data_IF_326203503107
#
_entry.id   IF_326203503107
#
_cell.length_a   1.000
_cell.length_b   1.000
_cell.length_c   1.000
_cell.angle_alpha   90.00
_cell.angle_beta   90.00
_cell.angle_gamma   90.00
#
_symmetry.space_group_name_H-M   'P 1'
#
loop_
_entity.id
_entity.type
_entity.pdbx_description
1 polymer ?
#
# COMPACT_ATOMS: atom_id res chain seq x y z
N UNK A 1 -19.11 -3.30 -3.70
CA UNK A 1 -19.25 -1.73 -4.63
C UNK A 1 -18.83 -2.12 -5.63
N UNK A 2 -19.85 -1.24 -7.12
CA UNK A 2 -19.19 -1.15 -8.65
C UNK A 2 -18.34 0.07 -8.83
N UNK A 3 -17.17 -0.29 -9.09
CA UNK A 3 -15.71 0.76 -9.07
C UNK A 3 -15.24 0.84 -10.22
N UNK A 4 -15.19 2.22 -10.64
CA UNK A 4 -14.18 1.98 -12.20
C UNK A 4 -12.97 2.60 -11.90
N UNK A 5 -11.89 2.24 -12.14
CA UNK A 5 -10.30 2.59 -12.37
C UNK A 5 -10.29 3.04 -13.51
N UNK A 6 -9.93 4.28 -13.27
CA UNK A 6 -9.00 5.39 -14.45
C UNK A 6 -7.64 5.24 -14.61
N UNK A 7 -7.28 4.99 -15.99
CA UNK A 7 -5.90 4.94 -15.97
C UNK A 7 -5.50 5.65 -17.42
N UNK A 8 -4.20 5.68 -17.88
CA UNK A 8 -3.71 6.34 -19.05
C UNK A 8 -2.98 4.67 -20.15
N UNK A 9 -2.64 4.61 -21.15
CA UNK A 9 -2.06 3.27 -22.10
C UNK A 9 -0.81 3.28 -21.33
N UNK A 10 -0.10 3.66 -21.11
CA UNK A 10 1.49 3.36 -20.28
C UNK A 10 1.45 2.16 -19.31
N UNK A 11 0.72 2.29 -18.79
CA UNK A 11 0.25 1.27 -17.59
C UNK A 11 -1.14 0.20 -17.83
N UNK A 12 -1.94 0.63 -18.20
CA UNK A 12 -3.34 -0.04 -18.65
C UNK A 12 -2.92 -1.71 -18.54
N UNK A 13 -2.04 -2.34 -18.68
CA UNK A 13 -1.74 -4.02 -18.44
C UNK A 13 -1.36 -3.89 -17.15
N UNK A 14 -0.55 -3.03 -16.15
CA UNK A 14 -0.42 -3.32 -15.17
C UNK A 14 -1.88 -3.34 -14.47
N UNK A 15 -2.52 -2.27 -14.81
CA UNK A 15 -3.77 -1.92 -13.64
C UNK A 15 -4.56 -2.98 -14.16
N UNK A 16 -4.84 -3.61 -15.27
CA UNK A 16 -5.93 -4.22 -15.73
C UNK A 16 -5.40 -5.73 -14.75
N UNK A 17 -3.98 -5.72 -14.40
CA UNK A 17 -3.74 -7.67 -14.01
C UNK A 17 -3.86 -7.17 -12.42
N UNK A 18 -3.78 -5.65 -11.99
CA UNK A 18 -3.91 -5.06 -10.26
C UNK A 18 -5.42 -5.45 -9.79
N UNK A 19 -5.56 -4.86 -10.80
CA UNK A 19 -7.63 -4.75 -10.37
C UNK A 19 -8.41 -6.07 -10.87
N UNK A 20 -7.94 -6.96 -11.61
CA UNK A 20 -8.48 -7.97 -11.96
C UNK A 20 -9.99 -8.11 -12.11
N UNK A 21 -10.87 -9.11 -11.40
CA UNK A 21 -12.11 -9.07 -11.51
C UNK A 21 -12.61 -7.96 -10.55
N UNK A 22 -12.00 -7.13 -9.82
CA UNK A 22 -12.93 -6.41 -8.65
C UNK A 22 -13.20 -4.95 -9.06
N UNK A 23 -12.65 -4.53 -10.17
CA UNK A 23 -13.25 -3.31 -11.04
C UNK A 23 -12.84 -3.45 -11.95
N UNK A 24 -14.02 -2.29 -12.86
CA UNK A 24 -13.67 -2.27 -14.25
C UNK A 24 -12.96 -1.18 -14.21
N UNK A 25 -11.95 -1.00 -15.67
CA UNK A 25 -10.96 -0.37 -16.13
C UNK A 25 -11.16 0.34 -17.28
N UNK A 26 -11.39 2.12 -17.24
CA UNK A 26 -11.61 2.59 -18.56
C UNK A 26 -9.60 3.34 -18.87
N UNK A 27 -9.79 3.16 -19.59
CA UNK A 27 -8.47 3.72 -20.28
C UNK A 27 -8.37 4.89 -21.08
N UNK A 28 -7.48 6.02 -20.65
CA UNK A 28 -8.22 7.39 -21.43
C UNK A 28 -7.05 6.70 -22.53
N UNK A 29 -7.09 8.35 -23.35
CA UNK A 29 -6.04 8.38 -24.81
C UNK A 29 -4.86 9.54 -24.35
N UNK A 30 -4.94 9.52 -22.67
CA UNK A 30 -3.49 9.28 -22.34
C UNK A 30 -2.05 8.68 -22.28
N UNK A 31 -0.82 8.85 -22.69
CA UNK A 31 -0.28 7.84 -22.18
C UNK A 31 0.48 7.99 -21.04
N UNK A 32 0.28 8.78 -20.12
CA UNK A 32 0.66 9.03 -18.87
C UNK A 32 -0.49 8.94 -17.57
N UNK A 33 -0.64 8.35 -16.73
CA UNK A 33 -1.94 8.63 -15.79
C UNK A 33 -2.07 9.67 -15.44
N UNK A 34 -1.27 9.98 -14.60
CA UNK A 34 -1.15 11.45 -14.10
C UNK A 34 -2.10 12.45 -14.59
N UNK A 35 -1.94 12.48 -16.00
CA UNK A 35 -2.29 12.97 -17.21
C UNK A 35 -3.61 13.30 -17.48
N UNK A 36 -4.35 12.61 -16.17
CA UNK A 36 -5.93 12.12 -16.76
C UNK A 36 -6.70 13.75 -15.94
N UNK A 37 -7.39 13.86 -16.54
CA UNK A 37 -8.00 15.43 -16.46
C UNK A 37 -9.90 14.96 -16.09
N UNK A 38 -10.04 15.99 -15.26
CA UNK A 38 -11.95 16.16 -15.60
C UNK A 38 -12.45 15.82 -16.73
N UNK A 39 -12.05 16.63 -17.98
CA UNK A 39 -12.54 16.99 -19.17
C UNK A 39 -12.33 15.63 -20.22
N UNK A 40 -11.37 15.05 -19.54
CA UNK A 40 -10.97 13.72 -20.32
C UNK A 40 -11.73 12.69 -19.80
N UNK A 41 -12.03 12.63 -18.59
CA UNK A 41 -12.35 11.49 -17.92
C UNK A 41 -14.34 11.68 -18.14
N UNK A 42 -14.78 13.19 -18.31
CA UNK A 42 -16.07 13.38 -18.25
C UNK A 42 -16.55 13.06 -20.02
N UNK A 43 -15.11 13.12 -21.11
CA UNK A 43 -15.75 12.68 -22.50
C UNK A 43 -15.83 11.57 -22.36
N UNK A 44 -15.49 10.09 -22.17
CA UNK A 44 -14.79 9.22 -22.04
C UNK A 44 -15.54 8.15 -20.95
N UNK A 45 -16.22 9.10 -20.33
CA UNK A 45 -17.71 8.01 -19.40
C UNK A 45 -18.23 7.75 -20.36
N UNK A 46 -19.01 6.45 -19.69
CA UNK A 46 -19.70 5.06 -20.30
C UNK A 46 -21.01 5.51 -19.69
N UNK A 47 -22.32 5.22 -20.18
CA UNK A 47 -23.89 5.62 -19.44
C UNK A 47 -23.31 4.48 -18.35
N UNK A 48 -23.20 3.79 -18.16
CA UNK A 48 -23.29 2.51 -16.91
C UNK A 48 -22.88 3.40 -15.91
N UNK A 49 -23.71 2.97 -14.55
CA UNK A 49 -23.36 3.84 -13.39
C UNK A 49 -22.15 3.22 -12.45
N UNK A 50 -21.07 3.95 -11.82
CA UNK A 50 -20.76 3.15 -10.81
C UNK A 50 -20.91 4.33 -9.21
N UNK A 51 -20.29 3.26 -8.43
CA UNK A 51 -20.83 3.69 -6.69
C UNK A 51 -19.66 4.91 -6.23
N UNK A 52 -18.43 4.59 -7.50
CA UNK A 52 -16.87 4.91 -7.13
C UNK A 52 -16.00 5.00 -8.30
N UNK A 53 -15.51 6.18 -8.36
CA UNK A 53 -14.46 6.63 -9.49
C UNK A 53 -13.38 6.84 -9.12
N UNK A 54 -12.22 5.65 -9.39
CA UNK A 54 -11.03 5.72 -8.53
C UNK A 54 -9.86 6.41 -9.99
N UNK A 55 -9.38 7.76 -9.85
CA UNK A 55 -8.73 8.28 -10.78
C UNK A 55 -7.07 7.91 -10.02
N UNK A 56 -6.14 7.78 -10.96
CA UNK A 56 -4.40 7.67 -10.59
C UNK A 56 -3.79 8.67 -9.14
N UNK A 57 -3.74 8.40 -8.21
CA UNK A 57 -3.24 8.90 -7.03
C UNK A 57 -2.27 9.98 -7.65
N UNK A 58 -1.66 10.39 -8.47
CA UNK A 58 -0.89 11.52 -8.80
C UNK A 58 -1.15 12.59 -9.84
N UNK A 59 -2.64 12.29 -9.90
CA UNK A 59 -3.45 13.56 -10.69
C UNK A 59 -3.79 14.41 -9.99
N UNK A 60 -3.81 15.78 -10.40
CA UNK A 60 -3.45 17.41 -10.53
C UNK A 60 -4.94 18.00 -10.38
N UNK A 61 -5.53 17.53 -11.06
CA UNK A 61 -7.28 18.15 -11.62
C UNK A 61 -7.92 18.19 -10.02
N UNK A 62 -8.97 19.10 -10.48
CA UNK A 62 -10.11 19.05 -9.44
C UNK A 62 -11.16 18.02 -9.97
N UNK A 63 -11.61 17.40 -9.86
CA UNK A 63 -12.86 16.56 -9.54
C UNK A 63 -13.76 17.15 -9.46
N UNK A 64 -14.23 17.69 -8.55
CA UNK A 64 -14.93 18.29 -7.83
C UNK A 64 -16.27 18.46 -8.56
N UNK A 65 -16.35 19.58 -9.61
CA UNK A 65 -17.60 19.69 -11.07
C UNK A 65 -17.85 19.00 -11.71
N UNK A 66 -17.00 17.39 -12.00
CA UNK A 66 -17.05 16.26 -12.77
C UNK A 66 -18.24 15.38 -11.81
N UNK A 67 -17.70 15.50 -10.49
CA UNK A 67 -18.81 14.50 -9.49
C UNK A 67 -20.17 15.40 -8.99
N UNK A 68 -20.62 16.42 -9.29
CA UNK A 68 -21.71 16.85 -9.29
C UNK A 68 -22.35 16.57 -10.50
N UNK A 69 -21.90 16.67 -11.53
CA UNK A 69 -22.63 16.60 -12.92
C UNK A 69 -22.89 15.13 -12.77
N UNK A 70 -21.86 13.98 -12.80
CA UNK A 70 -21.85 12.58 -12.92
C UNK A 70 -22.76 11.87 -11.34
N UNK A 71 -23.21 12.90 -10.19
CA UNK A 71 -23.58 11.92 -9.23
C UNK A 71 -22.61 11.15 -8.80
N UNK A 72 -21.58 10.77 -8.87
CA UNK A 72 -20.82 9.88 -8.63
C UNK A 72 -19.16 10.13 -8.13
N UNK A 73 -18.85 9.34 -7.12
CA UNK A 73 -17.52 10.61 -5.90
C UNK A 73 -16.32 9.80 -6.66
N UNK A 74 -15.53 10.64 -7.28
CA UNK A 74 -13.88 10.74 -7.75
C UNK A 74 -13.05 10.91 -6.96
N UNK A 75 -12.36 9.42 -6.77
CA UNK A 75 -11.26 9.71 -5.57
C UNK A 75 -9.87 9.53 -5.94
N UNK A 76 -8.84 9.28 -5.69
CA UNK A 76 -7.59 9.06 -5.69
C UNK A 76 -7.54 7.77 -5.17
N UNK A 77 -7.40 7.15 -6.68
CA UNK A 77 -6.31 5.88 -6.37
C UNK A 77 -5.19 5.90 -5.20
N UNK A 78 -4.61 4.26 -6.23
CA UNK A 78 -2.98 4.33 -5.15
C UNK A 78 -1.90 5.45 -6.44
N UNK A 79 -0.42 5.97 -6.20
CA UNK A 79 0.39 6.09 -6.78
C UNK A 79 0.60 5.42 -7.91
N UNK A 80 0.68 3.81 -7.36
CA UNK A 80 1.35 2.68 -8.05
C UNK A 80 0.24 2.04 -8.47
N UNK A 81 0.29 1.41 -9.93
CA UNK A 81 -0.84 0.43 -10.61
C UNK A 81 -0.77 -0.95 -9.07
N UNK A 82 0.44 -1.25 -9.03
CA UNK A 82 0.43 -2.88 -8.19
C UNK A 82 0.12 -2.65 -6.82
N UNK A 83 -0.79 -1.70 -6.45
CA UNK A 83 -1.33 -1.11 -5.24
C UNK A 83 -2.23 -1.54 -5.15
N UNK A 84 -3.43 -1.47 -6.79
CA UNK A 84 -4.20 -1.09 -6.52
C UNK A 84 -5.83 -2.37 -6.28
N UNK A 85 -4.87 -3.56 -6.22
CA UNK A 85 -5.49 -4.72 -5.51
C UNK A 85 -5.69 -4.82 -4.41
N UNK A 86 -4.62 -4.31 -3.34
CA UNK A 86 -4.72 -3.97 -2.33
C UNK A 86 -5.76 -3.21 -2.21
N UNK A 87 -5.71 -1.97 -1.87
CA UNK A 87 -6.53 -0.73 -2.19
C UNK A 87 -8.08 -1.57 -2.75
N UNK A 88 -8.34 -2.21 -3.50
CA UNK A 88 -9.71 -2.50 -3.58
C UNK A 88 -10.47 -3.35 -2.80
N UNK A 89 -9.17 -4.21 -2.00
CA UNK A 89 -9.69 -4.79 -0.79
C UNK A 89 -10.60 -4.40 -0.21
N UNK A 90 -10.18 -2.82 0.14
CA UNK A 90 -10.44 -2.13 1.35
C UNK A 90 -11.80 -0.94 1.42
N UNK A 91 -12.11 -1.64 -0.32
CA UNK A 91 -13.27 0.04 -0.64
C UNK A 91 -14.53 -0.54 -0.23
N UNK A 92 -14.89 -1.39 0.44
CA UNK A 92 -16.27 -1.46 1.02
C UNK A 92 -16.13 -0.88 2.56
N UNK A 93 -14.95 -0.71 3.15
CA UNK A 93 -14.99 -0.42 4.43
C UNK A 93 -14.18 0.63 4.59
N UNK A 94 -13.64 1.86 3.42
CA UNK A 94 -12.96 2.71 3.22
C UNK A 94 -13.57 4.14 2.28
N UNK A 95 -13.73 5.07 2.66
CA UNK A 95 -13.79 6.73 2.27
C UNK A 95 -12.87 7.06 1.67
N UNK A 96 -12.72 6.81 0.48
CA UNK A 96 -11.82 7.11 -0.28
C UNK A 96 -11.33 8.75 -0.22
N UNK A 97 -10.21 9.35 -0.52
CA UNK A 97 -10.06 10.64 -0.55
C UNK A 97 -10.21 11.62 -1.94
N UNK A 98 -10.24 12.55 -2.11
CA UNK A 98 -10.48 13.60 -3.62
C UNK A 98 -8.88 14.01 -3.36
N UNK A 99 -7.97 14.18 -2.29
CA UNK A 99 -6.89 14.84 -2.16
C UNK A 99 -5.48 14.06 -1.47
N UNK A 100 -6.00 12.84 -0.83
CA UNK A 100 -4.66 12.01 -0.60
C UNK A 100 -4.94 10.65 -1.00
N UNK A 101 -3.80 10.23 -2.25
CA UNK A 101 -4.03 9.06 -2.13
C UNK A 101 -3.73 7.54 -1.77
N UNK A 102 -4.79 6.80 -1.85
CA UNK A 102 -5.12 5.76 -1.39
C UNK A 102 -3.90 4.86 -0.39
N UNK A 103 -2.74 5.01 -1.24
CA UNK A 103 -1.80 4.01 -0.77
C UNK A 103 -1.50 4.75 0.32
N UNK A 104 -1.44 5.96 0.62
CA UNK A 104 -1.43 7.09 1.99
C UNK A 104 -2.37 6.96 3.31
N UNK A 105 -3.40 7.10 2.50
CA UNK A 105 -4.66 6.86 2.94
C UNK A 105 -4.78 5.46 4.07
N UNK A 106 -4.25 4.57 3.77
CA UNK A 106 -3.58 2.99 3.76
C UNK A 106 -2.69 2.26 4.49
N UNK A 107 -2.10 3.17 4.66
CA UNK A 107 -0.29 3.44 5.41
C UNK A 107 -0.45 2.68 6.49
N UNK A 108 -1.09 3.02 7.15
CA UNK A 108 -1.19 2.03 8.69
C UNK A 108 -1.62 0.57 8.44
N UNK A 109 -2.61 0.43 7.59
CA UNK A 109 -3.40 -0.75 7.28
C UNK A 109 -2.71 -1.72 6.48
N UNK A 110 -1.64 -1.04 5.42
CA UNK A 110 -0.62 -1.92 4.89
C UNK A 110 0.46 -2.20 5.97
N UNK A 111 0.78 -1.47 6.66
CA UNK A 111 1.87 -1.98 7.50
C UNK A 111 1.02 -3.22 8.40
N UNK A 112 0.10 -2.68 9.07
CA UNK A 112 -0.16 -3.96 10.10
C UNK A 112 -0.28 -5.33 9.32
N UNK A 113 -1.10 -5.26 7.94
CA UNK A 113 -1.27 -6.35 7.24
C UNK A 113 0.40 -6.89 7.10
N UNK A 114 1.25 -6.08 6.70
CA UNK A 114 2.89 -6.74 6.22
C UNK A 114 3.59 -7.20 7.91
N UNK A 115 2.67 -7.17 8.86
CA UNK A 115 3.67 -7.82 9.60
C UNK A 115 2.97 -9.02 10.22
N UNK A 116 1.76 -8.57 9.86
CA UNK A 116 0.78 -9.88 10.35
C UNK A 116 1.48 -11.23 9.70
N UNK A 117 1.65 -10.20 8.22
CA UNK A 117 1.91 -11.63 7.14
C UNK A 117 3.37 -12.12 7.60
N UNK A 118 4.25 -10.97 7.74
CA UNK A 118 5.66 -11.55 8.19
C UNK A 118 5.27 -12.72 9.32
N UNK A 119 5.04 -12.63 10.57
CA UNK A 119 4.50 -13.03 11.47
C UNK A 119 4.14 -14.76 10.88
N UNK A 120 2.77 -14.43 10.72
CA UNK A 120 2.67 -15.81 10.08
C UNK A 120 3.39 -16.77 9.05
N UNK A 121 4.19 -16.15 8.39
CA UNK A 121 5.38 -16.45 7.22
C UNK A 121 6.49 -17.36 8.43
N UNK A 122 6.86 -16.49 9.35
CA UNK A 122 8.12 -17.04 10.44
C UNK A 122 7.25 -17.99 11.02
N UNK A 123 6.42 -18.34 11.43
CA UNK A 123 5.70 -19.00 12.42
C UNK A 123 5.58 -20.45 11.71
N UNK A 124 5.16 -20.49 10.44
CA UNK A 124 5.22 -21.52 9.39
C UNK A 124 6.42 -21.72 8.65
N UNK A 125 7.74 -21.16 9.03
CA UNK A 125 8.84 -21.55 8.84
C UNK A 125 9.77 -21.77 8.89
N UNK A 126 10.63 -22.84 8.32
CA UNK A 126 11.64 -24.23 8.94
C UNK A 126 12.68 -23.54 9.01
N UNK A 127 13.43 -23.71 9.50
CA UNK A 127 15.12 -23.10 10.13
C UNK A 127 15.91 -24.18 10.49
N UNK A 128 17.45 -24.21 9.57
CA UNK A 128 18.16 -24.26 9.78
C UNK A 128 18.82 -24.39 11.39
N UNK A 129 18.89 -23.54 12.03
CA UNK A 129 19.03 -23.66 13.34
C UNK A 129 17.97 -23.11 14.54
N UNK A 130 18.24 -23.60 15.88
CA UNK A 130 17.44 -22.43 16.51
C UNK A 130 18.04 -21.89 17.50
N UNK A 131 17.98 -20.85 18.36
CA UNK A 131 18.47 -20.53 19.44
C UNK A 131 17.93 -19.94 20.27
N UNK A 132 17.32 -20.67 21.39
CA UNK A 132 16.19 -20.76 22.10
C UNK A 132 14.71 -20.90 21.36
N UNK A 133 13.69 -19.73 21.25
CA UNK A 133 12.70 -19.51 20.66
C UNK A 133 12.93 -19.00 19.11
N UNK A 134 14.04 -18.37 18.34
CA UNK A 134 14.54 -17.87 17.80
C UNK A 134 15.13 -18.55 16.78
N UNK A 135 14.33 -18.69 15.43
CA UNK A 135 14.71 -19.24 14.56
C UNK A 135 15.86 -18.32 13.26
N UNK A 136 16.81 -19.51 13.00
CA UNK A 136 18.02 -18.84 12.01
C UNK A 136 17.95 -19.99 10.71
N UNK A 137 17.92 -19.25 9.38
CA UNK A 137 18.20 -20.08 8.51
C UNK A 137 17.14 -20.98 7.97
N UNK A 138 17.10 -21.38 7.04
CA UNK A 138 15.85 -22.19 5.96
C UNK A 138 15.04 -21.15 5.54
N UNK A 139 14.20 -21.16 5.62
CA UNK A 139 12.85 -19.85 4.89
C UNK A 139 12.44 -19.13 6.11
N UNK A 140 12.86 -19.21 7.23
CA UNK A 140 12.63 -18.08 8.39
C UNK A 140 12.85 -17.11 8.01
N UNK A 141 12.54 -15.42 8.17
CA UNK A 141 12.70 -14.25 7.77
C UNK A 141 13.60 -13.88 8.76
N UNK A 142 14.61 -12.85 7.72
CA UNK A 142 15.91 -12.04 8.34
C UNK A 142 15.89 -11.67 9.80
N UNK A 143 17.12 -11.88 10.25
CA UNK A 143 17.23 -11.64 11.23
C UNK A 143 17.68 -10.05 11.65
N UNK A 144 17.62 -9.15 12.70
CA UNK A 144 18.11 -8.17 12.79
C UNK A 144 19.18 -8.08 14.37
N UNK A 145 20.52 -8.35 13.85
CA UNK A 145 21.56 -8.36 14.99
C UNK A 145 21.77 -6.80 14.70
N UNK A 146 21.44 -6.56 16.23
CA UNK A 146 22.46 -4.91 16.48
C UNK A 146 23.45 -5.48 17.44
N UNK A 147 24.52 -4.61 17.60
CA UNK A 147 26.23 -4.73 18.23
C UNK A 147 25.62 -3.77 19.39
N UNK A 148 26.77 -3.57 20.49
CA UNK A 148 27.16 -3.21 21.42
C UNK A 148 27.75 -2.82 21.58
N UNK A 149 28.30 -1.52 21.03
CA UNK A 149 30.21 -1.23 21.08
C UNK A 149 30.54 -0.95 22.01
N UNK A 150 31.86 -1.51 22.32
CA UNK A 150 32.61 -1.43 23.94
C UNK A 150 31.62 -1.40 24.90
N UNK A 151 30.84 -2.58 24.81
CA UNK A 151 30.12 -3.11 25.70
C UNK A 151 30.87 -3.04 27.36
N UNK A 152 31.96 -3.29 27.25
CA UNK A 152 33.03 -3.64 28.87
C UNK A 152 33.63 -2.15 29.24
N UNK A 153 33.45 -1.19 28.31
CA UNK A 153 33.73 0.18 29.36
C UNK A 153 33.08 0.75 29.29
N UNK A 154 31.24 0.27 29.51
CA UNK A 154 29.88 0.76 29.80
C UNK A 154 29.90 1.08 31.23
N UNK A 155 29.19 1.67 32.19
CA UNK A 155 28.65 1.54 32.95
C UNK A 155 26.94 0.95 32.93
N UNK A 156 26.93 -0.25 33.70
CA UNK A 156 25.53 -0.53 33.85
C UNK A 156 24.31 -0.26 33.05
N UNK A 157 24.05 1.41 33.50
CA UNK A 157 23.05 2.18 33.37
C UNK A 157 23.10 2.46 31.71
N UNK A 158 24.48 2.72 31.25
CA UNK A 158 24.46 3.01 29.74
C UNK A 158 24.45 1.88 28.68
N UNK A 159 24.68 0.72 29.56
CA UNK A 159 24.65 -0.80 29.20
C UNK A 159 23.25 -1.26 28.25
N UNK A 160 22.69 -0.77 29.82
CA UNK A 160 21.06 -0.95 30.01
C UNK A 160 20.11 -0.40 29.02
N UNK A 161 20.45 0.80 29.57
CA UNK A 161 20.13 1.92 28.19
C UNK A 161 19.82 1.43 26.48
N UNK A 162 21.13 0.94 26.44
CA UNK A 162 21.85 0.93 24.51
C UNK A 162 21.01 -0.86 24.52
N UNK A 163 20.91 -1.54 25.00
CA UNK A 163 19.96 -2.81 24.94
C UNK A 163 18.57 -2.03 24.94
N UNK A 164 18.10 -1.58 25.83
CA UNK A 164 16.43 -1.33 25.80
C UNK A 164 16.30 -0.56 24.51
N UNK A 165 17.13 0.37 24.18
CA UNK A 165 16.92 1.17 23.04
C UNK A 165 16.95 0.53 21.27
N UNK A 166 17.92 -0.65 21.72
CA UNK A 166 17.53 -1.90 20.46
C UNK A 166 16.54 -2.59 20.59
N UNK A 167 16.30 -3.42 21.55
CA UNK A 167 14.59 -4.05 21.90
C UNK A 167 13.56 -2.81 21.20
N UNK A 168 13.66 -1.64 21.74
CA UNK A 168 12.13 -0.89 20.85
C UNK A 168 12.37 -0.60 19.69
N UNK A 169 13.90 -0.58 18.84
CA UNK A 169 14.14 -0.45 17.34
C UNK A 169 13.93 -1.61 16.98
N UNK A 170 13.19 -2.88 17.37
CA UNK A 170 12.66 -4.46 17.07
C UNK A 170 14.01 -5.70 16.30
N UNK A 171 15.33 -4.99 17.14
CA UNK A 171 16.06 -5.63 16.88
C UNK A 171 15.84 -7.26 17.50
N UNK A 172 15.72 -8.18 16.63
CA UNK A 172 16.02 -9.59 17.23
C UNK A 172 17.01 -10.32 17.92
N UNK A 173 18.15 -9.75 17.67
CA UNK A 173 19.97 -10.04 18.69
C UNK A 173 20.66 -8.83 18.82
N UNK A 174 20.32 -8.83 19.88
CA UNK A 174 21.28 -7.88 20.65
C UNK A 174 22.80 -8.19 21.48
#
# INVERSE_FOLDING_TARGET
MKILVVTGRLVENAVKKSVNAAADVLVLGVEVAAFVTPALLRRSLSQKKYDLILVPGLVSGDYSGLEKEINTPVRLGPKHAVDLGFVLSFADDTVFSANIPACELLKEKRKDSALEKAAELEESSTASLSIRNMKLGGNSRMKVMAEVVDAGHLSDKELTNRILYFIEQGADII
#
